data_IF_651294662123
#
_entry.id   IF_651294662123
#
_cell.length_a   1.000
_cell.length_b   1.000
_cell.length_c   1.000
_cell.angle_alpha   90.00
_cell.angle_beta   90.00
_cell.angle_gamma   90.00
#
_symmetry.space_group_name_H-M   'P 1'
#
loop_
_entity.id
_entity.type
_entity.pdbx_description
1 polymer ?
#
# COMPACT_ATOMS: atom_id res chain seq x y z
N UNK A 1 -8.54 -6.85 19.10
CA UNK A 1 -6.90 -6.96 19.03
C UNK A 1 -6.49 -6.37 19.99
N UNK A 2 -5.12 -6.78 20.41
CA UNK A 2 -4.61 -5.54 21.22
C UNK A 2 -3.68 -4.68 19.96
N UNK A 3 -3.11 -3.65 20.58
CA UNK A 3 -2.61 -2.87 20.03
C UNK A 3 -1.44 -2.96 19.53
N UNK A 4 -1.30 -2.35 18.21
CA UNK A 4 0.12 -2.76 17.82
C UNK A 4 1.19 -2.02 18.35
N UNK A 5 2.27 -1.72 17.78
CA UNK A 5 3.71 -1.36 18.22
C UNK A 5 4.33 -0.46 17.55
N UNK A 6 5.12 1.18 17.76
CA UNK A 6 5.80 1.68 16.68
C UNK A 6 7.16 0.59 16.72
N UNK A 7 7.68 0.88 15.77
CA UNK A 7 9.00 0.21 15.66
C UNK A 7 9.83 1.27 14.57
N UNK A 8 11.11 1.32 15.03
CA UNK A 8 12.10 1.96 13.37
C UNK A 8 12.68 1.08 12.99
N UNK A 9 12.52 1.15 11.78
CA UNK A 9 13.38 0.05 10.76
C UNK A 9 14.80 1.15 10.07
N UNK A 10 15.67 0.50 10.49
CA UNK A 10 17.57 0.95 9.79
C UNK A 10 17.14 0.71 8.04
N UNK A 11 16.65 1.31 7.21
CA UNK A 11 16.50 0.72 5.88
C UNK A 11 17.79 1.56 4.81
N UNK A 12 18.42 2.48 5.17
CA UNK A 12 19.23 2.99 4.66
C UNK A 12 20.38 3.40 6.06
N UNK A 13 21.70 3.90 5.41
CA UNK A 13 22.94 5.10 6.18
C UNK A 13 22.17 6.48 6.60
N UNK A 14 21.73 6.59 7.77
CA UNK A 14 21.57 7.52 8.43
C UNK A 14 19.63 7.52 8.30
N UNK A 15 19.22 6.97 7.79
CA UNK A 15 17.41 6.61 7.17
C UNK A 15 16.58 5.30 7.94
N UNK A 16 15.42 5.71 8.67
CA UNK A 16 15.24 5.01 9.06
C UNK A 16 13.26 5.02 8.74
N UNK A 17 12.91 4.14 8.24
CA UNK A 17 11.02 4.34 8.44
C UNK A 17 10.62 3.73 9.60
N UNK A 18 9.93 4.41 10.51
CA UNK A 18 9.35 4.37 11.23
C UNK A 18 7.89 2.97 10.38
N UNK A 19 7.74 2.24 11.47
CA UNK A 19 6.53 0.68 10.98
C UNK A 19 5.48 1.31 12.13
N UNK A 20 4.31 0.80 12.40
CA UNK A 20 3.09 0.32 13.22
C UNK A 20 2.62 -1.04 12.82
N UNK A 21 3.41 -1.51 13.65
CA UNK A 21 2.97 -3.19 13.68
C UNK A 21 2.21 -4.11 14.34
N UNK A 22 1.57 -4.83 14.15
CA UNK A 22 0.61 -5.42 14.89
C UNK A 22 0.96 -7.46 14.40
N UNK A 23 1.76 -7.99 15.31
CA UNK A 23 2.50 -9.08 15.03
C UNK A 23 1.58 -10.21 15.63
N UNK A 24 1.41 -11.70 15.05
CA UNK A 24 0.33 -12.72 15.25
C UNK A 24 1.32 -13.79 15.22
N UNK A 25 1.03 -14.67 15.94
CA UNK A 25 1.57 -16.20 16.17
C UNK A 25 0.64 -17.02 14.89
N UNK A 26 -0.24 -16.91 14.42
CA UNK A 26 -1.56 -17.15 13.71
C UNK A 26 -1.28 -17.06 12.75
N UNK A 27 -0.76 -15.91 12.43
CA UNK A 27 -0.67 -14.70 10.98
C UNK A 27 -0.73 -15.95 10.15
N UNK A 28 -1.79 -15.69 9.05
CA UNK A 28 -1.90 -16.26 7.45
C UNK A 28 -1.26 -15.46 6.44
N UNK A 29 -1.23 -14.37 6.64
CA UNK A 29 -0.70 -13.34 5.88
C UNK A 29 0.14 -12.13 6.69
N UNK A 30 0.97 -11.28 5.99
CA UNK A 30 0.99 -10.24 6.40
C UNK A 30 0.95 -8.90 5.51
N UNK A 31 0.03 -8.24 5.84
CA UNK A 31 -0.22 -6.77 4.93
C UNK A 31 0.35 -6.09 4.98
N UNK A 32 1.34 -5.76 4.22
CA UNK A 32 1.95 -4.29 4.01
C UNK A 32 1.09 -2.66 3.52
N UNK A 33 0.83 -1.72 4.33
CA UNK A 33 -0.63 -0.55 3.75
C UNK A 33 0.54 0.29 3.78
N UNK A 34 0.60 0.71 2.53
CA UNK A 34 1.14 2.11 1.70
C UNK A 34 0.09 3.28 1.63
N UNK A 35 -0.22 3.77 2.32
CA UNK A 35 -1.26 4.76 2.84
C UNK A 35 -1.22 6.19 1.63
N UNK A 36 -2.09 6.74 0.83
CA UNK A 36 -1.93 7.86 0.07
C UNK A 36 -2.03 9.36 1.13
N UNK A 37 -2.03 10.27 -0.21
CA UNK A 37 -1.34 11.30 0.35
C UNK A 37 0.12 11.57 0.42
N UNK A 38 0.61 12.42 1.16
CA UNK A 38 1.84 12.30 1.76
C UNK A 38 2.06 10.90 2.65
N UNK A 39 1.78 9.60 2.48
CA UNK A 39 2.04 8.96 3.34
C UNK A 39 1.95 8.72 4.85
N UNK A 40 2.13 7.75 5.78
CA UNK A 40 2.45 7.48 6.78
C UNK A 40 1.38 7.08 7.16
N UNK A 41 1.25 7.06 8.45
CA UNK A 41 0.10 5.98 9.56
C UNK A 41 -0.57 7.34 10.82
N UNK A 42 0.15 8.83 10.47
CA UNK A 42 0.17 9.99 11.25
C UNK A 42 0.19 9.96 12.59
N UNK A 43 -0.92 10.09 13.43
CA UNK A 43 -0.13 9.90 14.78
C UNK A 43 -1.00 9.06 15.68
N UNK A 44 -0.06 8.39 16.72
CA UNK A 44 -1.10 7.42 17.68
C UNK A 44 -1.98 8.41 18.58
N UNK A 45 -3.43 7.53 18.11
CA UNK A 45 -4.53 8.02 18.95
C UNK A 45 -4.45 8.01 20.62
N UNK A 46 -5.23 8.04 21.62
CA UNK A 46 -5.32 7.43 22.85
C UNK A 46 -5.82 6.42 23.13
N UNK A 47 -6.62 5.46 21.99
CA UNK A 47 -6.52 4.08 22.10
C UNK A 47 -5.53 3.14 21.66
N UNK A 48 -4.27 3.96 21.50
CA UNK A 48 -2.94 2.96 21.25
C UNK A 48 -2.58 2.40 19.38
N UNK A 49 -3.93 2.78 18.71
CA UNK A 49 -3.93 3.25 17.23
C UNK A 49 -3.77 3.99 16.92
N UNK A 50 -3.27 3.62 15.76
CA UNK A 50 -3.09 4.97 14.24
C UNK A 50 -4.28 5.60 14.32
N UNK A 51 -4.75 7.02 14.15
CA UNK A 51 -5.01 8.30 13.94
C UNK A 51 -5.38 8.36 12.71
N UNK A 52 -4.70 7.78 11.70
CA UNK A 52 -4.91 8.92 10.24
C UNK A 52 -6.20 8.90 9.48
N UNK A 53 -6.39 9.94 9.12
CA UNK A 53 -7.67 9.74 7.89
C UNK A 53 -7.80 8.77 6.55
N UNK A 54 -6.48 8.56 6.41
CA UNK A 54 -6.27 7.88 5.40
C UNK A 54 -7.11 6.49 5.45
N UNK A 55 -8.27 5.71 4.50
CA UNK A 55 -8.54 4.47 4.36
C UNK A 55 -7.96 3.59 5.02
N UNK A 56 -6.46 2.83 4.48
CA UNK A 56 -6.06 2.05 5.23
C UNK A 56 -5.82 2.16 6.76
N UNK A 57 -5.35 3.62 7.27
CA UNK A 57 -4.66 3.77 8.57
C UNK A 57 -6.40 3.37 9.62
N UNK A 58 -7.18 3.87 8.85
CA UNK A 58 -8.47 4.11 9.92
C UNK A 58 -9.17 2.77 9.99
N UNK A 59 -8.95 2.04 8.83
CA UNK A 59 -9.27 0.82 9.29
C UNK A 59 -8.53 -0.58 9.47
N UNK A 60 -6.82 -0.14 10.02
CA UNK A 60 -6.23 -0.93 10.35
C UNK A 60 -6.43 -1.94 11.54
N UNK A 61 -7.35 -1.08 12.53
CA UNK A 61 -7.97 -2.03 13.73
C UNK A 61 -8.63 -3.34 13.10
N UNK A 62 -9.54 -3.34 12.37
CA UNK A 62 -10.27 -3.65 11.40
C UNK A 62 -9.71 -5.15 10.50
N UNK A 63 -8.46 -5.00 10.30
CA UNK A 63 -7.61 -5.92 9.55
C UNK A 63 -7.45 -6.61 10.98
N UNK A 64 -6.60 -6.27 11.99
CA UNK A 64 -6.17 -6.78 12.97
C UNK A 64 -6.71 -8.18 13.78
N UNK A 65 -8.56 -7.89 13.47
CA UNK A 65 -8.90 -8.80 14.04
C UNK A 65 -9.12 -10.07 13.37
N UNK A 66 -8.55 -10.07 12.15
CA UNK A 66 -8.45 -11.46 11.75
C UNK A 66 -6.77 -11.73 11.28
N UNK A 67 -6.98 -13.00 11.17
CA UNK A 67 -5.44 -14.23 11.24
C UNK A 67 -4.45 -12.76 10.43
N UNK A 68 -4.11 -11.46 10.58
CA UNK A 68 -2.93 -11.06 10.02
C UNK A 68 -1.99 -11.05 11.05
N UNK A 69 -0.52 -10.19 9.91
CA UNK A 69 0.19 -9.00 10.63
C UNK A 69 -0.24 -8.27 9.90
N UNK A 70 -0.71 -6.83 10.80
CA UNK A 70 -1.08 -5.44 10.03
C UNK A 70 0.54 -4.83 10.23
N UNK A 71 1.09 -3.83 8.79
CA UNK A 71 2.16 -3.18 9.36
C UNK A 71 2.00 -2.06 8.29
N UNK A 72 1.70 -0.97 8.97
CA UNK A 72 1.52 0.24 8.39
C UNK A 72 2.49 1.17 8.17
N UNK A 73 3.14 1.56 6.96
CA UNK A 73 4.51 2.08 6.34
C UNK A 73 4.15 3.58 6.90
N UNK A 74 5.10 4.46 7.56
CA UNK A 74 5.71 5.90 7.98
C UNK A 74 6.26 6.30 6.89
N UNK A 75 6.20 7.20 7.01
CA UNK A 75 7.45 8.10 6.44
C UNK A 75 8.69 8.24 6.67
N UNK A 76 9.86 7.73 5.64
CA UNK A 76 11.26 7.95 6.37
C UNK A 76 11.28 9.39 6.83
N UNK A 77 12.88 9.17 7.41
CA UNK A 77 13.26 10.15 8.20
C UNK A 77 13.95 11.28 7.48
N UNK A 78 14.50 10.82 6.32
CA UNK A 78 15.24 11.81 5.63
C UNK A 78 14.46 13.15 4.59
N UNK A 79 13.13 13.17 5.11
CA UNK A 79 11.98 14.01 4.65
C UNK A 79 11.40 14.11 3.44
N UNK A 80 12.31 12.72 2.65
CA UNK A 80 11.40 12.39 1.22
C UNK A 80 9.91 13.39 1.13
N UNK A 81 9.03 13.78 0.29
CA UNK A 81 7.73 14.40 0.20
C UNK A 81 6.99 13.07 -1.01
N UNK A 82 6.03 12.10 -0.37
CA UNK A 82 5.76 11.11 -0.80
C UNK A 82 4.32 11.75 -1.07
N UNK A 83 3.98 12.82 -0.92
CA UNK A 83 3.10 13.44 -2.03
C UNK A 83 3.16 13.48 -3.49
N UNK A 84 4.13 13.39 -4.00
CA UNK A 84 5.01 13.65 -5.48
C UNK A 84 5.09 11.95 -5.31
N UNK A 85 4.49 11.34 -6.45
CA UNK A 85 4.28 10.19 -7.18
C UNK A 85 5.76 10.17 -7.71
N UNK A 86 6.57 11.12 -7.89
CA UNK A 86 7.73 10.48 -9.03
C UNK A 86 9.01 10.25 -7.70
N UNK A 87 8.39 10.80 -6.32
CA UNK A 87 9.27 10.13 -5.19
C UNK A 87 8.72 8.67 -4.77
N UNK A 88 7.86 8.46 -4.86
CA UNK A 88 7.39 6.92 -4.45
C UNK A 88 7.77 5.87 -5.55
N UNK A 89 8.15 6.29 -6.80
CA UNK A 89 8.85 5.36 -8.15
C UNK A 89 10.66 5.59 -7.84
N UNK A 90 10.68 6.42 -6.88
CA UNK A 90 12.72 7.08 -6.49
C UNK A 90 13.33 5.20 -6.25
N UNK A 91 14.14 5.29 -6.44
CA UNK A 91 14.96 4.27 -6.24
C UNK A 91 15.75 4.00 -4.68
N UNK A 92 15.45 4.92 -4.33
CA UNK A 92 15.82 5.45 -2.70
C UNK A 92 14.53 5.17 -2.19
N UNK A 93 13.40 5.11 -2.14
CA UNK A 93 12.06 4.70 -1.81
C UNK A 93 12.13 3.22 -1.94
N UNK A 94 12.25 2.89 -3.02
CA UNK A 94 12.16 1.11 -3.40
C UNK A 94 13.39 0.51 -2.44
N UNK A 95 14.13 0.97 -2.01
CA UNK A 95 15.56 0.48 -1.08
C UNK A 95 14.81 0.91 -0.14
N UNK A 96 14.19 1.36 0.76
CA UNK A 96 13.66 1.40 2.13
C UNK A 96 12.06 0.37 1.94
N UNK A 97 11.63 0.43 0.83
CA UNK A 97 10.22 -0.37 0.53
C UNK A 97 11.47 -2.21 0.99
N UNK A 98 12.30 -2.02 0.16
CA UNK A 98 12.71 -3.25 -0.15
C UNK A 98 13.67 -3.84 1.57
N UNK A 99 14.36 -2.93 1.86
CA UNK A 99 14.64 -3.37 3.39
C UNK A 99 13.39 -3.91 4.59
N UNK A 100 12.12 -3.22 4.08
CA UNK A 100 11.40 -3.34 4.93
C UNK A 100 10.63 -4.70 4.83
N UNK A 101 10.28 -5.06 3.59
CA UNK A 101 9.77 -5.86 3.03
C UNK A 101 10.93 -7.55 3.82
N UNK A 102 12.59 -7.84 3.71
CA UNK A 102 13.19 -8.22 4.50
C UNK A 102 13.14 -8.57 5.92
N UNK A 103 12.92 -7.12 6.61
CA UNK A 103 12.50 -6.85 8.25
C UNK A 103 11.53 -7.71 8.45
N UNK A 104 10.06 -7.80 7.66
CA UNK A 104 9.37 -8.11 8.19
C UNK A 104 9.43 -9.92 7.67
N UNK A 105 9.62 -10.39 6.57
CA UNK A 105 10.30 -11.84 6.08
C UNK A 105 10.73 -12.51 7.33
N UNK A 106 11.74 -12.05 7.61
CA UNK A 106 12.87 -12.01 8.85
C UNK A 106 11.83 -12.61 9.91
N UNK A 107 11.15 -11.26 10.32
CA UNK A 107 9.75 -11.73 11.47
C UNK A 107 9.02 -12.43 11.53
N UNK A 108 8.31 -13.05 9.84
CA UNK A 108 6.89 -13.37 9.59
C UNK A 108 7.59 -14.86 8.69
N UNK A 109 7.23 -15.60 8.47
CA UNK A 109 6.86 -16.87 7.32
C UNK A 109 5.88 -16.72 6.55
N UNK A 110 4.94 -15.48 7.26
CA UNK A 110 3.81 -15.49 6.55
C UNK A 110 3.61 -15.03 4.95
N UNK A 111 2.59 -15.27 4.50
CA UNK A 111 3.45 -14.38 2.61
C UNK A 111 2.52 -12.99 3.27
N UNK A 112 3.49 -12.61 2.61
CA UNK A 112 3.36 -10.56 2.14
C UNK A 112 2.33 -10.20 1.45
N UNK A 113 1.30 -9.48 1.30
CA UNK A 113 0.60 -8.81 0.36
C UNK A 113 0.86 -7.02 0.80
N UNK A 114 1.29 -6.35 -0.57
CA UNK A 114 1.28 -5.13 -0.34
C UNK A 114 0.18 -4.76 -0.43
N UNK A 115 -0.55 -3.73 0.54
CA UNK A 115 -2.00 -3.02 -0.13
C UNK A 115 -1.58 -1.78 -0.35
N UNK A 116 -1.81 -0.98 -1.32
CA UNK A 116 -2.07 0.21 -1.86
C UNK A 116 -3.24 1.39 -1.77
N UNK A 117 -3.59 2.58 -1.32
CA UNK A 117 -4.48 3.50 -1.35
C UNK A 117 -3.98 4.57 -2.37
N UNK A 118 -4.67 4.52 -2.92
CA UNK A 118 -4.75 6.44 -3.58
C UNK A 118 -3.06 6.68 -3.94
N UNK A 119 -2.69 7.62 -3.68
CA UNK A 119 -0.59 7.69 -3.98
C UNK A 119 0.10 6.50 -3.36
N UNK A 120 -0.58 6.07 -2.20
CA UNK A 120 0.18 4.39 -1.78
C UNK A 120 0.37 3.23 -2.78
N UNK A 121 -0.74 3.58 -3.67
CA UNK A 121 -0.95 2.45 -4.88
C UNK A 121 0.34 2.59 -5.72
N UNK A 122 1.04 3.77 -5.97
CA UNK A 122 2.04 3.67 -6.92
C UNK A 122 3.27 3.21 -5.86
N UNK A 123 3.53 2.91 -4.75
CA UNK A 123 4.47 2.73 -4.03
C UNK A 123 4.34 1.07 -3.90
N UNK A 124 2.75 0.58 -4.00
CA UNK A 124 2.78 -0.87 -3.82
C UNK A 124 3.24 -1.57 -4.88
N UNK A 125 2.53 -0.57 -6.16
CA UNK A 125 2.93 -1.35 -7.53
C UNK A 125 4.67 -0.93 -7.70
N UNK A 126 4.95 -0.26 -7.70
CA UNK A 126 6.05 -0.45 -7.76
C UNK A 126 6.94 -0.59 -6.58
N UNK A 127 6.80 -1.26 -5.74
CA UNK A 127 7.68 -2.03 -4.82
C UNK A 127 7.24 -3.69 -5.29
N UNK A 128 5.93 -4.17 -5.70
CA UNK A 128 5.84 -5.10 -6.25
C UNK A 128 6.84 -5.30 -7.60
N UNK A 129 6.99 -4.61 -8.55
CA UNK A 129 7.80 -4.99 -9.55
C UNK A 129 9.23 -4.29 -9.73
N UNK A 130 9.69 -4.01 -8.44
CA UNK A 130 11.43 -4.06 -7.76
C UNK A 130 11.46 -5.35 -7.44
N UNK A 131 10.64 -5.68 -7.00
CA UNK A 131 11.03 -7.64 -6.30
C UNK A 131 11.43 -8.03 -7.31
N UNK A 132 12.96 -8.61 -6.54
CA UNK A 132 13.58 -9.37 -7.32
C UNK A 132 13.30 -10.95 -6.91
N UNK A 133 13.20 -11.16 -5.53
CA UNK A 133 13.81 -11.94 -4.20
C UNK A 133 12.43 -12.83 -4.02
N UNK A 134 11.12 -12.33 -4.61
CA UNK A 134 9.61 -13.33 -4.89
C UNK A 134 9.44 -12.98 -2.82
N UNK A 135 9.28 -11.90 -2.45
CA UNK A 135 9.01 -11.73 -0.94
C UNK A 135 7.51 -11.40 -1.29
N UNK A 136 7.03 -10.86 -2.39
CA UNK A 136 6.23 -10.69 -1.90
C UNK A 136 5.12 -11.36 -3.03
N UNK A 137 3.57 -11.39 -2.01
CA UNK A 137 3.14 -12.80 -2.79
C UNK A 137 1.75 -12.66 -3.20
N UNK A 138 1.27 -11.36 -3.28
CA UNK A 138 0.32 -10.82 -3.69
C UNK A 138 0.16 -9.18 -3.39
N UNK A 139 -0.74 -8.44 -4.45
CA UNK A 139 -1.05 -7.12 -4.29
C UNK A 139 -2.30 -6.71 -4.52
N UNK A 140 -3.18 -5.62 -3.53
CA UNK A 140 -4.08 -5.28 -3.42
C UNK A 140 -4.09 -3.50 -4.04
N UNK A 141 -4.63 -3.03 -4.84
CA UNK A 141 -4.56 -1.56 -5.18
C UNK A 141 -6.33 -1.10 -4.96
N UNK A 142 -6.32 -0.06 -4.24
CA UNK A 142 -7.41 0.68 -4.02
C UNK A 142 -7.99 2.04 -4.01
N UNK A 143 -8.64 2.65 -4.88
CA UNK A 143 -8.60 3.52 -5.34
C UNK A 143 -7.45 4.26 -6.31
N UNK A 144 -7.14 3.20 -6.99
CA UNK A 144 -6.12 3.62 -7.55
C UNK A 144 -5.49 4.40 -8.17
N UNK A 145 -4.68 5.31 -8.19
CA UNK A 145 -3.94 6.32 -9.16
C UNK A 145 -3.80 6.26 -10.48
N UNK A 146 -4.80 6.51 -11.49
CA UNK A 146 -4.85 6.07 -12.87
C UNK A 146 -4.40 7.13 -13.78
N UNK A 147 -4.70 8.20 -13.15
CA UNK A 147 -4.26 9.65 -14.36
C UNK A 147 -3.04 9.58 -14.67
N UNK A 148 -2.38 10.19 -16.10
CA UNK A 148 -1.67 9.84 -16.87
C UNK A 148 -0.82 11.27 -16.15
N UNK A 149 -1.22 12.27 -15.73
CA UNK A 149 -0.60 13.83 -15.38
C UNK A 149 0.06 13.19 -13.79
N UNK A 150 0.14 12.21 -13.00
CA UNK A 150 0.72 11.66 -11.74
C UNK A 150 1.73 11.22 -12.30
N UNK A 151 2.79 11.44 -11.58
CA UNK A 151 4.16 10.42 -11.99
C UNK A 151 4.10 9.97 -11.31
N UNK A 152 4.95 8.34 -11.89
CA UNK A 152 4.39 7.38 -10.98
C UNK A 152 3.30 6.64 -10.91
N UNK A 153 2.15 7.34 -11.99
CA UNK A 153 0.94 6.44 -11.68
C UNK A 153 0.59 5.14 -12.16
N UNK A 154 -0.01 4.27 -11.21
CA UNK A 154 -0.12 2.64 -12.15
C UNK A 154 -0.01 2.48 -13.48
N UNK A 155 -1.17 3.13 -14.27
CA UNK A 155 -0.56 2.79 -15.64
C UNK A 155 1.00 3.21 -16.36
N UNK A 156 1.22 4.23 -16.02
CA UNK A 156 2.81 4.64 -16.29
C UNK A 156 3.72 3.05 -15.74
N UNK A 157 3.68 2.67 -14.63
CA UNK A 157 4.34 1.35 -14.79
C UNK A 157 4.46 -0.01 -15.35
N UNK A 158 4.93 -0.80 -15.44
CA UNK A 158 5.00 -2.02 -16.23
C UNK A 158 4.05 -3.16 -15.71
N UNK A 159 2.96 -2.78 -15.42
CA UNK A 159 2.26 -3.65 -14.67
C UNK A 159 1.99 -4.86 -15.35
N UNK A 160 2.13 -5.16 -16.38
CA UNK A 160 1.97 -6.61 -17.57
C UNK A 160 3.68 -7.06 -17.46
N UNK A 161 4.77 -6.53 -16.33
CA UNK A 161 5.38 -7.53 -15.90
C UNK A 161 5.21 -8.18 -14.90
N UNK A 162 3.99 -7.41 -13.56
CA UNK A 162 3.54 -8.34 -12.15
C UNK A 162 3.40 -9.87 -13.02
N UNK A 163 3.57 -10.88 -11.90
CA UNK A 163 3.58 -12.20 -12.10
C UNK A 163 2.79 -12.40 -10.85
N UNK A 164 2.21 -11.87 -9.79
CA UNK A 164 1.49 -12.05 -8.56
C UNK A 164 -0.06 -12.12 -8.56
N UNK A 165 -1.02 -12.33 -7.80
CA UNK A 165 -2.06 -12.20 -7.15
C UNK A 165 -2.11 -10.83 -7.20
N UNK A 166 -3.63 -10.29 -8.10
CA UNK A 166 -3.71 -8.41 -8.11
C UNK A 166 -4.98 -8.44 -7.80
N UNK A 167 -5.31 -8.03 -6.57
CA UNK A 167 -6.59 -7.48 -6.45
C UNK A 167 -6.56 -6.24 -6.89
N UNK A 168 -7.85 -5.09 -7.46
CA UNK A 168 -8.52 -4.43 -7.96
C UNK A 168 -9.37 -3.80 -7.40
N UNK A 169 -9.55 -2.83 -6.18
CA UNK A 169 -11.05 -2.86 -5.82
C UNK A 169 -10.80 -1.05 -5.12
N UNK A 170 -11.83 -0.63 -5.85
CA UNK A 170 -12.63 1.13 -6.79
C UNK A 170 -13.92 1.20 -6.53
N UNK A 171 -14.31 2.46 -5.96
CA UNK A 171 -15.44 2.68 -6.06
C UNK A 171 -16.25 3.27 -7.10
N UNK A 172 -17.26 2.62 -7.36
CA UNK A 172 -17.71 2.83 -8.56
C UNK A 172 -18.11 4.29 -9.16
N UNK A 173 -18.42 5.42 -7.90
CA UNK A 173 -18.60 6.85 -7.64
C UNK A 173 -17.59 7.33 -7.41
N UNK A 174 -16.18 6.66 -7.26
CA UNK A 174 -14.99 7.49 -7.09
C UNK A 174 -14.78 9.01 -7.43
N UNK A 175 -15.04 9.63 -6.63
CA UNK A 175 -14.97 11.62 -7.09
C UNK A 175 -13.45 11.83 -7.30
N UNK A 176 -12.69 11.26 -6.71
CA UNK A 176 -10.98 11.75 -7.01
C UNK A 176 -10.82 11.70 -8.30
N UNK A 177 -10.11 13.22 -8.73
CA UNK A 177 -9.29 13.46 -10.25
C UNK A 177 -8.72 12.17 -10.59
N UNK A 178 -7.47 11.98 -9.65
CA UNK A 178 -6.54 10.88 -10.00
C UNK A 178 -6.92 9.62 -10.54
N UNK A 179 -8.25 8.63 -9.38
CA UNK A 179 -8.62 7.82 -9.29
C UNK A 179 -9.83 7.35 -10.26
N UNK A 180 -9.78 7.84 -11.13
CA UNK A 180 -11.45 7.82 -12.09
C UNK A 180 -11.70 6.56 -12.43
N UNK A 181 -12.73 6.05 -11.94
CA UNK A 181 -13.27 4.46 -12.13
C UNK A 181 -12.77 3.79 -13.40
N UNK A 182 -13.56 4.85 -14.59
CA UNK A 182 -13.28 4.11 -16.05
C UNK A 182 -12.14 4.16 -16.36
N UNK A 183 -11.22 4.61 -15.72
CA UNK A 183 -9.66 4.38 -16.13
C UNK A 183 -8.89 3.09 -15.37
N UNK A 184 -9.77 3.18 -14.07
CA UNK A 184 -9.33 1.77 -13.69
C UNK A 184 -9.41 0.11 -14.50
N UNK A 185 -10.87 0.41 -14.86
CA UNK A 185 -11.46 -0.85 -15.84
C UNK A 185 -10.56 -0.93 -17.26
N UNK A 186 -9.62 0.27 -17.71
CA UNK A 186 -8.66 0.39 -18.58
C UNK A 186 -7.35 -0.75 -17.81
N UNK A 187 -7.27 -0.40 -16.42
CA UNK A 187 -6.12 -0.77 -15.91
C UNK A 187 -5.90 -2.17 -15.44
N UNK A 188 -7.38 -3.04 -15.53
CA UNK A 188 -7.51 -4.08 -15.23
C UNK A 188 -7.17 -5.02 -16.30
N UNK A 189 -7.76 -4.27 -17.68
CA UNK A 189 -7.18 -5.07 -19.11
C UNK A 189 -5.70 -5.09 -19.52
N UNK A 190 -4.99 -4.22 -18.58
CA UNK A 190 -3.38 -4.49 -18.67
C UNK A 190 -2.75 -5.62 -17.47
N UNK A 191 -4.00 -6.25 -16.73
CA UNK A 191 -3.09 -7.22 -15.90
C UNK A 191 -3.73 -8.21 -16.36
N UNK A 192 -3.88 -8.57 -17.55
CA UNK A 192 -4.37 -10.12 -17.88
C UNK A 192 -3.28 -10.78 -18.08
N UNK A 193 -2.31 -11.07 -18.13
CA UNK A 193 -0.81 -11.65 -17.94
C UNK A 193 -0.74 -12.03 -16.32
N UNK A 194 -1.36 -11.37 -15.50
CA UNK A 194 -1.47 -11.56 -14.18
C UNK A 194 -2.35 -12.34 -13.60
N UNK A 195 -1.60 -13.32 -12.67
CA UNK A 195 -2.70 -14.72 -12.85
C UNK A 195 -2.90 -15.12 -11.38
N UNK A 196 -3.62 -14.87 -10.72
CA UNK A 196 -4.92 -14.84 -10.66
C UNK A 196 -5.14 -13.20 -10.45
N UNK A 197 -6.25 -12.27 -11.16
CA UNK A 197 -6.10 -10.99 -10.89
C UNK A 197 -7.74 -10.86 -11.05
N UNK A 198 -8.59 -9.62 -10.14
CA UNK A 198 -9.65 -9.49 -10.28
C UNK A 198 -9.65 -7.93 -10.21
N UNK A 199 -11.08 -7.14 -10.50
CA UNK A 199 -11.24 -5.89 -10.28
C UNK A 199 -12.91 -6.21 -9.79
N UNK A 200 -13.13 -5.61 -8.64
CA UNK A 200 -14.12 -4.93 -7.58
C UNK A 200 -14.82 -4.05 -7.46
N UNK A 201 -15.51 -3.53 -7.89
CA UNK A 201 -16.69 -2.31 -7.54
C UNK A 201 -17.27 -2.49 -6.44
N UNK A 202 -17.21 -1.40 -5.51
CA UNK A 202 -17.59 -1.43 -4.20
C UNK A 202 -19.30 -0.42 -4.91
N UNK A 203 -20.49 0.03 -4.42
CA UNK A 203 -21.39 0.58 -4.32
C UNK A 203 -21.88 1.17 -3.01
N UNK A 204 -22.66 2.15 -2.88
CA UNK A 204 -22.97 2.51 -1.59
C UNK A 204 -22.62 3.92 -1.16
N UNK A 205 -22.27 3.80 0.38
CA UNK A 205 -22.18 5.32 1.03
C UNK A 205 -22.96 6.56 0.77
N UNK A 206 -22.22 7.75 1.21
CA UNK A 206 -22.46 8.96 1.42
C UNK A 206 -23.22 9.56 -0.26
N UNK A 207 -23.16 10.55 -0.38
CA UNK A 207 -23.42 11.62 -2.12
C UNK A 207 -21.38 11.60 -2.36
N UNK A 208 -20.59 11.38 -2.95
CA UNK A 208 -19.28 11.70 -3.42
C UNK A 208 -18.80 12.91 -3.25
N UNK A 209 -18.06 13.58 -2.53
CA UNK A 209 -17.44 14.77 -2.46
C UNK A 209 -16.24 15.25 -3.17
N UNK A 210 -16.15 15.61 -4.31
CA UNK A 210 -14.92 15.92 -4.81
C UNK A 210 -14.15 16.74 -4.22
N UNK A 211 -12.78 16.80 -4.65
CA UNK A 211 -11.92 17.70 -3.99
C UNK A 211 -11.49 18.43 -5.12
#
# INVERSE_FOLDING_TARGET
>A
PPPGQTERLTTRPGVSVPIYAVWRSDARATLVLFSGGAGGYGQIGSDSWPAGGNFLIRTGKRWAHHPFNVIMVGRPTDGIDLSLGRNRIDTTHLEDNRALLHAVRERSPAPIWLIGTSMGTISATASALADREALVAGLVLTSSIVAFKVDGAVPKQDISALRIPTLLVHHAKDACWGCRPHEVRALARHLQQTKPHRLLFIEGGGTPQGD
#
